data_IF_947895811017
#
_entry.id   IF_947895811017
#
_cell.length_a   1.000
_cell.length_b   1.000
_cell.length_c   1.000
_cell.angle_alpha   90.00
_cell.angle_beta   90.00
_cell.angle_gamma   90.00
#
_symmetry.space_group_name_H-M   'P 1'
#
loop_
_entity.id
_entity.type
_entity.pdbx_description
1 polymer ?
#
# COMPACT_ATOMS: atom_id res chain seq x y z
N UNK A 1 8.57 3.94 -17.77
CA UNK A 1 8.03 4.94 -17.98
C UNK A 1 6.76 5.40 -16.86
N UNK A 2 5.78 4.13 -16.48
CA UNK A 2 4.79 3.94 -15.38
C UNK A 2 5.17 4.63 -14.21
N UNK A 3 6.18 3.40 -13.61
CA UNK A 3 7.23 3.36 -12.64
C UNK A 3 7.83 4.62 -12.28
N UNK A 4 8.46 5.33 -12.99
CA UNK A 4 9.72 6.74 -13.12
C UNK A 4 8.33 7.77 -12.50
N UNK A 5 7.19 7.99 -13.58
CA UNK A 5 6.60 8.86 -13.34
C UNK A 5 5.92 8.66 -11.58
N UNK A 6 5.41 8.11 -11.27
CA UNK A 6 4.82 7.65 -9.85
C UNK A 6 5.60 8.01 -8.55
N UNK A 7 7.09 7.52 -8.97
CA UNK A 7 8.15 7.94 -8.18
C UNK A 7 8.59 9.00 -8.39
N UNK A 8 8.10 10.50 -9.27
CA UNK A 8 8.29 11.46 -9.60
C UNK A 8 7.30 11.99 -8.70
N UNK A 9 6.10 11.47 -9.01
CA UNK A 9 5.04 12.33 -8.07
C UNK A 9 4.86 12.29 -6.60
N UNK A 10 5.62 10.96 -6.06
CA UNK A 10 6.45 10.79 -4.72
C UNK A 10 6.99 11.60 -4.13
N UNK A 11 8.33 12.07 -5.11
CA UNK A 11 9.35 13.02 -4.70
C UNK A 11 8.57 14.81 -4.86
N UNK A 12 8.09 14.98 -5.67
CA UNK A 12 7.36 16.13 -5.73
C UNK A 12 6.51 16.45 -4.25
N UNK A 13 5.37 15.37 -3.91
CA UNK A 13 4.82 15.52 -2.80
C UNK A 13 5.83 15.50 -1.88
N UNK A 14 6.49 14.45 -1.83
CA UNK A 14 7.27 14.46 -0.38
C UNK A 14 8.57 16.28 -0.48
N UNK A 15 8.73 16.92 -1.74
CA UNK A 15 9.51 18.06 -1.58
C UNK A 15 8.33 19.28 -0.92
N UNK A 16 7.26 19.09 -1.32
CA UNK A 16 6.12 19.81 -1.05
C UNK A 16 5.95 19.77 0.85
N UNK A 17 5.65 18.41 0.95
CA UNK A 17 5.60 18.31 1.87
C UNK A 17 7.28 18.80 3.38
N UNK A 18 7.92 18.65 2.71
CA UNK A 18 9.76 19.01 3.85
C UNK A 18 9.54 20.37 3.32
N UNK A 19 9.74 20.77 2.73
CA UNK A 19 10.22 22.39 2.04
C UNK A 19 9.12 23.75 2.23
N UNK A 20 7.68 22.91 1.80
CA UNK A 20 6.68 23.85 1.26
C UNK A 20 5.08 23.58 2.08
N UNK A 21 5.21 22.80 3.13
CA UNK A 21 3.76 22.23 3.52
C UNK A 21 2.87 23.21 3.25
N UNK A 22 2.66 24.44 3.47
CA UNK A 22 1.45 25.31 3.53
C UNK A 22 0.88 25.27 1.93
N UNK A 23 1.58 24.58 0.86
CA UNK A 23 0.79 24.37 -0.55
C UNK A 23 0.11 23.12 -0.84
N UNK A 24 0.45 23.03 0.33
CA UNK A 24 -0.46 21.19 0.62
C UNK A 24 -2.15 21.66 0.83
N UNK A 25 -2.26 22.65 1.94
CA UNK A 25 -3.06 22.83 2.87
C UNK A 25 -4.75 23.17 2.12
N UNK A 26 -4.30 23.56 0.84
CA UNK A 26 -5.76 23.60 -0.15
C UNK A 26 -6.45 22.71 -0.85
N UNK A 27 -5.38 21.53 -0.67
CA UNK A 27 -5.63 19.93 -1.22
C UNK A 27 -5.59 19.24 0.27
N UNK A 28 -5.51 19.13 1.27
CA UNK A 28 -5.40 17.71 2.16
C UNK A 28 -6.49 18.68 3.17
N UNK A 29 -7.40 19.62 3.64
CA UNK A 29 -8.25 19.99 4.23
C UNK A 29 -9.30 19.96 3.71
N UNK A 30 -9.64 20.26 2.61
CA UNK A 30 -11.44 20.60 2.20
C UNK A 30 -11.46 18.29 1.56
N UNK A 31 -10.57 17.75 1.21
CA UNK A 31 -10.35 16.22 1.47
C UNK A 31 -10.71 15.77 2.37
N UNK A 32 -9.85 16.04 3.76
CA UNK A 32 -9.82 15.68 5.17
C UNK A 32 -11.33 15.77 5.15
N UNK A 33 -12.33 16.92 5.44
CA UNK A 33 -13.67 16.96 5.51
C UNK A 33 -14.29 16.22 4.77
N UNK A 34 -13.84 16.22 3.49
CA UNK A 34 -15.33 15.70 2.94
C UNK A 34 -15.03 14.23 2.84
N UNK A 35 -13.83 13.64 2.85
CA UNK A 35 -14.35 12.09 3.70
C UNK A 35 -14.73 11.98 5.25
N UNK A 36 -14.66 12.90 5.78
CA UNK A 36 -14.95 12.90 7.65
C UNK A 36 -16.27 12.30 7.27
N UNK A 37 -17.02 13.73 6.72
CA UNK A 37 -18.34 13.96 6.63
C UNK A 37 -18.52 14.36 8.56
N UNK A 38 -19.92 14.32 9.06
CA UNK A 38 -19.97 13.68 10.34
C UNK A 38 -19.66 13.06 11.25
N UNK A 39 -18.80 11.76 10.94
CA UNK A 39 -18.24 10.65 11.64
C UNK A 39 -19.20 9.77 12.29
N UNK A 40 -20.22 9.28 11.21
CA UNK A 40 -20.97 8.54 11.95
C UNK A 40 -20.78 7.21 12.59
N UNK A 41 -21.09 6.30 13.50
CA UNK A 41 -20.10 5.77 14.36
C UNK A 41 -20.45 4.09 13.37
N UNK A 42 -21.20 3.88 12.47
CA UNK A 42 -21.06 2.84 11.91
C UNK A 42 -19.80 2.82 10.31
N UNK A 43 -19.55 4.17 9.97
CA UNK A 43 -18.85 3.98 9.29
C UNK A 43 -17.39 4.10 9.91
N UNK A 44 -17.30 4.74 10.78
CA UNK A 44 -15.65 4.58 12.36
C UNK A 44 -15.83 3.49 12.38
N UNK A 45 -16.65 2.48 13.10
CA UNK A 45 -16.56 0.42 13.09
C UNK A 45 -16.13 0.20 12.45
N UNK A 46 -16.48 0.50 10.80
CA UNK A 46 -16.03 0.29 9.77
C UNK A 46 -14.46 0.28 9.07
N UNK A 47 -14.55 1.42 9.51
CA UNK A 47 -13.01 1.96 8.95
C UNK A 47 -11.93 1.14 9.99
N UNK A 48 -12.30 1.52 10.94
CA UNK A 48 -11.73 0.95 12.00
C UNK A 48 -10.93 -0.71 11.75
N UNK A 49 -12.30 -1.29 11.57
CA UNK A 49 -12.39 -3.09 11.42
C UNK A 49 -11.40 -3.33 9.83
N UNK A 50 -11.59 -2.34 9.27
CA UNK A 50 -10.53 -2.40 7.36
C UNK A 50 -8.79 -2.29 8.17
N UNK A 51 -8.91 -1.13 8.91
CA UNK A 51 -7.27 -0.86 9.04
C UNK A 51 -6.78 -1.39 10.13
N UNK A 52 -7.72 -2.14 10.67
CA UNK A 52 -6.90 -3.42 11.68
C UNK A 52 -6.22 -4.65 10.93
N UNK A 53 -6.51 -4.85 9.95
CA UNK A 53 -6.34 -5.97 9.07
C UNK A 53 -5.07 -5.74 8.14
N UNK A 54 -5.21 -4.34 8.14
CA UNK A 54 -3.09 -3.97 8.10
C UNK A 54 -2.36 -3.61 8.80
N UNK A 55 -2.57 -3.97 10.22
CA UNK A 55 -1.34 -3.49 10.95
C UNK A 55 -0.91 -4.21 11.11
N UNK A 56 0.75 -3.82 11.60
CA UNK A 56 1.33 -4.97 11.51
C UNK A 56 1.89 -6.21 11.54
N UNK A 57 1.66 -6.76 12.70
CA UNK A 57 1.15 -8.13 13.33
C UNK A 57 0.54 -8.75 12.35
N UNK A 58 -0.50 -8.13 11.73
CA UNK A 58 -1.50 -9.22 10.81
C UNK A 58 -0.96 -8.99 9.85
N UNK A 59 -0.33 -8.22 8.86
CA UNK A 59 -0.04 -7.81 7.74
C UNK A 59 1.24 -8.71 7.40
N UNK A 60 2.35 -8.86 8.27
CA UNK A 60 3.11 -9.72 8.66
C UNK A 60 2.27 -11.80 8.39
N UNK A 61 1.71 -11.99 8.94
CA UNK A 61 1.05 -12.90 9.22
C UNK A 61 0.33 -13.59 8.06
N UNK A 62 -0.13 -12.54 7.58
CA UNK A 62 -1.22 -12.62 6.14
C UNK A 62 0.09 -12.90 4.99
N UNK A 63 1.30 -12.02 5.36
CA UNK A 63 2.05 -12.34 3.91
C UNK A 63 2.73 -13.82 4.03
N UNK A 64 3.03 -13.86 5.39
CA UNK A 64 3.82 -15.04 5.46
C UNK A 64 3.13 -16.35 5.25
N UNK A 65 1.86 -16.08 5.32
CA UNK A 65 0.91 -17.65 5.14
C UNK A 65 0.78 -17.96 3.86
N UNK A 66 0.35 -16.57 2.94
CA UNK A 66 0.31 -16.39 1.61
C UNK A 66 1.65 -16.97 1.40
N UNK A 67 2.71 -16.66 1.17
CA UNK A 67 3.94 -16.98 0.89
C UNK A 67 4.50 -18.56 0.81
N UNK A 68 4.15 -19.24 2.04
CA UNK A 68 3.98 -20.35 2.41
C UNK A 68 3.38 -21.22 1.56
N UNK A 69 2.15 -20.77 1.46
CA UNK A 69 1.13 -21.28 0.87
C UNK A 69 1.78 -21.22 -0.59
N UNK A 70 1.91 -20.36 -1.52
CA UNK A 70 2.54 -20.05 -2.54
C UNK A 70 4.13 -20.82 -3.43
N UNK A 71 5.01 -20.80 -1.62
CA UNK A 71 6.24 -21.85 -1.91
C UNK A 71 5.88 -23.35 -1.61
N UNK A 72 4.71 -23.95 -1.35
CA UNK A 72 3.92 -25.55 -0.84
C UNK A 72 3.49 -25.83 -2.50
N UNK A 73 2.54 -24.18 -3.42
CA UNK A 73 2.18 -25.15 -4.66
C UNK A 73 3.30 -24.59 -5.91
N UNK A 74 4.87 -24.74 -5.48
CA UNK A 74 5.46 -24.29 -6.02
C UNK A 74 5.71 -23.07 -7.03
N UNK A 75 5.45 -22.24 -6.28
CA UNK A 75 5.22 -20.76 -6.96
C UNK A 75 6.11 -20.36 -6.37
N UNK A 76 7.48 -20.83 -6.44
CA UNK A 76 8.37 -19.92 -5.61
C UNK A 76 8.88 -18.56 -5.56
N UNK A 77 9.29 -17.75 -7.00
CA UNK A 77 9.24 -16.63 -7.06
C UNK A 77 8.02 -15.67 -6.52
N UNK A 78 6.81 -16.15 -7.09
CA UNK A 78 6.10 -15.31 -6.12
C UNK A 78 5.81 -15.59 -4.86
N UNK A 79 5.96 -16.15 -3.99
CA UNK A 79 6.57 -16.31 -2.43
C UNK A 79 7.21 -15.33 -2.06
N UNK A 80 8.88 -15.24 -2.88
CA UNK A 80 9.85 -14.71 -2.46
C UNK A 80 9.15 -12.86 -3.06
N UNK A 81 8.56 -12.56 -4.23
CA UNK A 81 7.95 -11.07 -4.17
C UNK A 81 7.51 -10.98 -3.29
N UNK A 82 6.52 -11.95 -2.77
CA UNK A 82 5.51 -11.04 -1.34
C UNK A 82 6.67 -10.99 -0.62
N UNK A 83 7.59 -11.61 0.24
CA UNK A 83 8.32 -11.31 1.27
C UNK A 83 9.38 -10.24 1.36
N UNK A 84 10.08 -10.08 -0.15
CA UNK A 84 10.79 -9.00 -0.71
C UNK A 84 9.85 -7.78 -0.24
N UNK A 85 9.02 -7.74 -0.94
CA UNK A 85 7.65 -6.60 -0.66
C UNK A 85 7.38 -6.66 0.62
N UNK A 86 7.51 -7.08 1.51
CA UNK A 86 7.22 -7.12 2.95
C UNK A 86 8.64 -6.52 3.36
N UNK A 87 9.75 -6.60 3.64
CA UNK A 87 10.66 -6.18 3.71
C UNK A 87 10.52 -4.74 3.30
N UNK A 88 11.10 -4.55 2.27
CA UNK A 88 11.06 -3.76 1.11
C UNK A 88 9.92 -2.37 1.87
N UNK A 89 8.50 -2.73 1.82
CA UNK A 89 7.87 -2.01 2.82
C UNK A 89 8.13 -1.54 4.19
N UNK A 90 8.41 -2.23 4.97
CA UNK A 90 9.44 -1.70 6.00
C UNK A 90 10.78 -1.09 6.09
N UNK A 91 11.52 -1.25 5.05
CA UNK A 91 12.70 0.02 4.85
C UNK A 91 12.06 1.06 4.37
N UNK A 92 11.28 0.67 3.28
CA UNK A 92 11.18 2.02 2.63
C UNK A 92 9.96 3.27 3.92
N UNK A 93 9.21 2.65 4.67
CA UNK A 93 8.27 3.98 5.79
C UNK A 93 9.49 4.23 6.67
N UNK A 94 10.40 3.13 6.92
CA UNK A 94 10.96 3.69 8.42
C UNK A 94 12.09 4.68 7.35
N UNK A 95 12.97 4.81 6.58
CA UNK A 95 13.32 5.71 5.91
C UNK A 95 12.59 6.95 5.60
N UNK A 96 12.04 6.94 4.84
CA UNK A 96 10.85 7.88 4.51
C UNK A 96 10.22 8.85 5.76
N UNK A 97 9.82 8.28 6.80
CA UNK A 97 9.08 8.81 7.67
C UNK A 97 10.60 9.40 8.54
N UNK A 98 11.58 9.18 8.64
CA UNK A 98 12.94 9.71 8.99
C UNK A 98 13.04 10.86 8.72
N UNK A 99 13.03 11.06 7.41
CA UNK A 99 13.91 11.89 5.93
C UNK A 99 12.64 12.88 5.93
N UNK A 100 11.27 12.79 6.28
CA UNK A 100 10.66 13.95 6.11
C UNK A 100 9.94 14.38 7.71
N UNK A 101 9.67 13.51 8.62
CA UNK A 101 9.26 14.04 9.90
C UNK A 101 7.92 14.89 9.96
N UNK A 102 7.31 14.49 9.06
CA UNK A 102 5.77 15.88 9.11
C UNK A 102 5.25 15.42 9.91
N UNK A 103 4.77 15.93 10.97
CA UNK A 103 3.58 15.98 12.18
C UNK A 103 2.33 15.46 11.67
N UNK A 104 1.67 14.69 12.32
CA UNK A 104 0.45 14.16 12.14
C UNK A 104 -0.59 15.06 12.32
N UNK A 105 -2.15 15.32 11.63
CA UNK A 105 -3.27 16.00 11.55
C UNK A 105 -3.62 16.51 12.87
N UNK A 106 -3.43 17.49 13.26
CA UNK A 106 -4.04 18.45 14.29
C UNK A 106 -5.54 18.10 14.36
N UNK A 107 -6.43 17.27 14.23
CA UNK A 107 -7.57 16.69 14.50
C UNK A 107 -8.05 15.61 15.17
N UNK A 108 -9.54 15.37 15.52
CA UNK A 108 -9.89 13.59 16.56
C UNK A 108 -9.10 12.96 15.43
N UNK A 109 -8.22 12.24 16.28
CA UNK A 109 -7.93 10.59 15.72
C UNK A 109 -8.87 9.59 16.37
N UNK A 110 -9.02 9.21 15.81
CA UNK A 110 -10.24 7.76 16.16
C UNK A 110 -9.36 6.80 15.90
N UNK A 111 -8.14 6.61 16.19
CA UNK A 111 -7.37 5.50 16.08
C UNK A 111 -5.93 6.30 17.09
N UNK A 112 -5.82 5.51 17.79
CA UNK A 112 -3.94 5.82 18.30
C UNK A 112 -3.11 5.12 17.14
N UNK A 113 -2.42 6.38 17.02
CA UNK A 113 -0.63 6.07 16.01
C UNK A 113 0.37 7.12 16.63
N UNK A 114 1.51 6.40 16.56
CA UNK A 114 2.41 7.28 17.09
C UNK A 114 3.48 7.42 16.06
N UNK A 115 4.46 8.26 16.28
CA UNK A 115 5.23 8.93 15.32
C UNK A 115 4.78 9.73 13.97
N UNK A 116 5.40 10.06 13.26
CA UNK A 116 5.66 10.74 12.02
C UNK A 116 4.03 10.76 10.91
N UNK A 117 3.82 11.93 10.20
CA UNK A 117 2.51 10.90 8.88
C UNK A 117 2.83 10.80 8.03
N UNK A 118 4.11 11.21 7.59
CA UNK A 118 4.24 11.29 5.63
C UNK A 118 5.77 10.02 5.86
N UNK A 119 5.71 9.15 4.86
CA UNK A 119 3.82 8.39 4.25
C UNK A 119 3.63 8.20 5.45
N UNK A 120 2.10 7.72 4.61
CA UNK A 120 1.22 6.40 5.22
C UNK A 120 1.76 5.17 5.63
N UNK A 121 1.86 4.54 6.71
CA UNK A 121 2.48 3.30 6.83
C UNK A 121 1.82 2.41 6.16
N UNK A 122 0.26 2.59 6.52
CA UNK A 122 -0.77 1.23 6.20
C UNK A 122 -1.22 1.79 5.01
N UNK A 123 -1.06 2.98 4.51
CA UNK A 123 -1.54 2.83 3.09
C UNK A 123 -0.04 2.42 2.05
N UNK A 124 0.91 2.59 2.35
CA UNK A 124 2.65 2.08 1.41
C UNK A 124 2.74 0.29 1.48
N UNK A 125 2.26 -0.16 2.86
CA UNK A 125 2.45 -1.61 3.34
C UNK A 125 1.10 -2.04 1.80
N UNK A 126 0.02 -1.70 2.17
CA UNK A 126 -1.19 -2.15 1.59
C UNK A 126 -0.56 -2.37 -0.03
N UNK A 127 -0.27 -1.22 -0.46
CA UNK A 127 -0.32 -1.08 -1.99
C UNK A 127 0.75 -1.93 -2.33
N UNK A 128 1.95 -2.24 -1.44
CA UNK A 128 2.75 -3.52 -1.99
C UNK A 128 2.25 -4.86 -2.01
N UNK A 129 1.74 -5.21 -0.90
CA UNK A 129 0.75 -6.55 -0.34
C UNK A 129 0.09 -6.83 -1.67
N UNK A 130 -1.22 -5.89 -1.36
CA UNK A 130 -2.52 -6.16 -2.12
C UNK A 130 -2.11 -6.29 -3.59
N UNK A 131 -0.90 -5.12 -4.19
CA UNK A 131 -0.68 -4.43 -5.51
C UNK A 131 0.17 -6.01 -5.85
N UNK A 132 1.12 -6.49 -4.92
CA UNK A 132 1.81 -7.94 -5.55
C UNK A 132 0.98 -9.09 -5.58
N UNK A 133 0.02 -9.20 -4.80
CA UNK A 133 -0.87 -10.62 -5.01
C UNK A 133 -1.73 -10.25 -5.99
N UNK A 134 -2.39 -8.50 -6.53
CA UNK A 134 -3.22 -8.56 -7.78
C UNK A 134 -2.12 -8.91 -8.92
N UNK A 135 -0.74 -8.43 -8.75
CA UNK A 135 -0.03 -9.07 -9.61
C UNK A 135 0.33 -10.80 -10.13
N UNK A 136 0.28 -11.41 -8.95
CA UNK A 136 0.57 -13.31 -8.94
C UNK A 136 -0.80 -13.62 -9.23
N UNK A 137 -1.86 -13.28 -8.86
CA UNK A 137 -3.24 -13.86 -9.31
C UNK A 137 -3.58 -13.54 -10.76
N UNK A 138 -3.39 -12.77 -11.19
CA UNK A 138 -3.47 -12.13 -12.55
C UNK A 138 -2.87 -12.95 -13.25
N UNK A 139 -1.50 -13.41 -13.04
CA UNK A 139 -1.02 -14.70 -13.88
C UNK A 139 -1.23 -15.98 -13.61
N UNK A 140 -2.02 -16.30 -12.15
CA UNK A 140 -2.32 -17.55 -11.90
C UNK A 140 -3.27 -18.42 -12.19
N UNK A 141 -4.58 -17.07 -12.13
CA UNK A 141 -5.79 -17.44 -12.58
C UNK A 141 -6.21 -17.63 -13.71
N UNK A 142 -6.66 -18.40 -14.43
CA UNK A 142 -6.61 -18.79 -15.65
C UNK A 142 -8.13 -18.24 -16.34
N UNK A 143 -9.09 -18.49 -15.58
CA UNK A 143 -10.18 -17.92 -15.69
C UNK A 143 -10.17 -16.68 -15.69
N UNK A 144 -11.11 -15.56 -16.94
CA UNK A 144 -10.76 -14.28 -16.96
C UNK A 144 -12.46 -14.03 -16.42
N UNK A 145 -13.16 -14.27 -16.05
CA UNK A 145 -14.00 -13.80 -14.72
C UNK A 145 -13.77 -13.73 -13.61
N UNK A 146 -13.29 -15.20 -13.05
CA UNK A 146 -12.64 -14.75 -11.53
C UNK A 146 -11.51 -14.20 -11.78
N UNK A 147 -10.50 -14.13 -12.57
CA UNK A 147 -9.41 -13.05 -12.56
C UNK A 147 -9.89 -11.67 -12.10
N UNK A 148 -10.46 -11.09 -13.25
CA UNK A 148 -11.58 -9.79 -13.08
C UNK A 148 -11.78 -9.42 -11.60
N UNK A 149 -12.83 -10.79 -11.07
CA UNK A 149 -13.59 -10.17 -10.15
C UNK A 149 -12.47 -10.11 -8.52
N UNK A 150 -11.64 -11.17 -8.66
CA UNK A 150 -10.52 -10.95 -7.79
C UNK A 150 -9.31 -9.60 -7.33
N UNK A 151 -9.41 -8.89 -8.68
CA UNK A 151 -8.80 -7.90 -9.09
C UNK A 151 -9.42 -6.74 -8.55
N UNK A 152 -10.71 -6.60 -9.01
CA UNK A 152 -12.04 -5.76 -8.78
C UNK A 152 -12.00 -5.93 -6.63
N UNK A 153 -12.12 -6.89 -6.48
CA UNK A 153 -12.25 -7.04 -5.13
C UNK A 153 -10.82 -6.38 -3.91
N UNK A 154 -9.74 -6.97 -4.26
CA UNK A 154 -8.35 -6.76 -3.75
C UNK A 154 -8.47 -5.24 -4.42
N UNK A 155 -8.39 -4.33 -5.12
CA UNK A 155 -8.40 -3.04 -5.68
C UNK A 155 -9.98 -2.11 -4.77
N UNK A 156 -10.87 -2.84 -4.50
CA UNK A 156 -11.67 -1.80 -3.43
C UNK A 156 -10.94 -2.09 -2.24
N UNK A 157 -10.58 -3.02 -1.42
CA UNK A 157 -9.92 -3.11 -0.20
C UNK A 157 -8.84 -2.27 0.08
N UNK A 158 -7.90 -2.38 -1.00
CA UNK A 158 -6.63 -1.03 -1.19
C UNK A 158 -7.38 0.53 -1.11
N UNK A 159 -8.19 0.36 -1.68
CA UNK A 159 -8.94 2.00 -1.92
C UNK A 159 -9.53 2.28 -0.40
N UNK A 160 -10.31 0.76 -0.09
CA UNK A 160 -10.84 1.31 1.29
C UNK A 160 -9.98 1.71 2.29
N UNK A 161 -8.90 0.98 2.29
CA UNK A 161 -7.67 0.83 3.37
C UNK A 161 -7.14 2.66 3.17
N UNK A 162 -6.82 2.92 2.21
CA UNK A 162 -6.49 4.01 2.18
C UNK A 162 -7.14 5.16 2.36
N UNK A 163 -8.32 5.20 1.88
CA UNK A 163 -9.58 6.26 2.37
C UNK A 163 -10.11 6.12 4.42
N UNK A 164 -9.77 4.90 4.70
CA UNK A 164 -9.89 4.34 6.20
C UNK A 164 -8.71 5.75 6.84
N UNK A 165 -7.63 5.69 6.47
CA UNK A 165 -6.48 6.54 6.81
C UNK A 165 -6.48 7.71 7.30
N UNK A 166 -7.34 8.50 6.07
CA UNK A 166 -8.18 9.70 6.34
C UNK A 166 -9.00 9.96 6.83
N UNK A 167 -10.47 9.25 6.55
CA UNK A 167 -11.38 9.44 7.97
C UNK A 167 -11.04 9.29 9.46
N UNK A 168 -10.60 8.48 9.64
CA UNK A 168 -9.83 8.05 11.25
C UNK A 168 -8.83 9.10 11.21
N UNK A 169 -8.66 10.35 10.43
CA UNK A 169 -7.77 11.85 11.15
C UNK A 169 -6.35 11.61 11.61
N UNK A 170 -5.43 10.27 11.15
CA UNK A 170 -4.28 9.87 11.31
C UNK A 170 -3.33 10.65 10.09
N UNK A 171 -3.49 10.30 9.13
CA UNK A 171 -2.98 10.61 7.61
C UNK A 171 -3.63 11.80 7.03
N UNK A 172 -2.93 12.88 6.88
CA UNK A 172 -3.26 13.77 5.56
C UNK A 172 -3.75 13.11 3.87
N UNK A 173 -4.57 13.76 3.06
CA UNK A 173 -4.51 12.89 1.83
C UNK A 173 -3.55 12.98 1.06
N UNK A 174 -2.39 13.78 1.07
CA UNK A 174 -1.22 13.74 0.49
C UNK A 174 -0.55 12.89 0.71
N UNK A 175 -0.48 12.30 2.08
CA UNK A 175 0.57 11.62 2.76
C UNK A 175 0.06 10.27 2.51
N UNK A 176 -1.49 9.91 2.01
CA UNK A 176 -2.08 8.43 1.41
C UNK A 176 -1.37 8.26 -0.13
N UNK A 177 -2.28 9.86 -0.41
CA UNK A 177 -1.51 9.69 -2.00
C UNK A 177 0.17 9.55 -2.37
N UNK A 178 0.65 9.85 -1.90
CA UNK A 178 2.16 9.91 -2.11
C UNK A 178 2.61 8.23 -2.07
N UNK A 179 1.88 7.61 -0.64
CA UNK A 179 2.50 6.27 -0.48
C UNK A 179 2.35 5.03 -1.29
N UNK A 180 0.50 5.71 -2.29
CA UNK A 180 0.18 4.46 -3.64
C UNK A 180 1.15 5.35 -4.65
N UNK A 181 1.74 6.58 -4.56
CA UNK A 181 2.89 6.45 -5.66
C UNK A 181 3.64 5.86 -5.61
N UNK A 182 4.44 5.73 -4.08
CA UNK A 182 5.77 4.81 -4.13
C UNK A 182 5.68 3.45 -4.17
N UNK A 183 4.59 3.15 -3.62
CA UNK A 183 4.18 1.61 -3.98
C UNK A 183 3.69 1.16 -4.96
N UNK A 184 3.31 1.77 -6.04
CA UNK A 184 2.78 1.82 -7.64
C UNK A 184 4.23 1.57 -8.12
N UNK A 185 4.97 2.85 -7.97
CA UNK A 185 6.78 3.50 -8.79
C UNK A 185 6.96 1.92 -8.59
N UNK A 186 7.39 1.19 -7.16
CA UNK A 186 7.97 0.40 -6.89
C UNK A 186 7.43 -0.86 -7.60
N UNK A 187 6.41 -1.67 -7.68
CA UNK A 187 5.46 -2.60 -8.14
C UNK A 187 6.08 -2.54 -9.82
N UNK A 188 5.74 -1.00 -10.33
CA UNK A 188 5.98 -1.06 -11.57
C UNK A 188 7.31 -1.78 -12.15
N UNK A 189 8.46 -0.90 -10.88
CA UNK A 189 9.91 -0.81 -11.28
C UNK A 189 10.29 -2.90 -11.61
N UNK A 190 10.13 -3.33 -10.44
CA UNK A 190 10.36 -4.40 -9.80
C UNK A 190 9.27 -5.53 -10.95
N UNK A 191 8.41 -5.17 -11.29
CA UNK A 191 7.52 -5.99 -12.38
C UNK A 191 8.28 -6.99 -13.41
N UNK A 192 9.18 -6.19 -14.23
CA UNK A 192 9.79 -7.02 -15.14
C UNK A 192 10.67 -7.68 -14.84
N UNK A 193 11.52 -7.60 -13.43
CA UNK A 193 12.25 -8.42 -12.99
C UNK A 193 12.24 -9.67 -12.25
N UNK A 194 10.80 -9.37 -11.42
CA UNK A 194 9.85 -10.53 -10.94
C UNK A 194 9.14 -11.90 -12.08
N UNK A 195 8.80 -11.10 -13.26
CA UNK A 195 7.92 -11.75 -14.11
C UNK A 195 9.83 -12.66 -14.93
N UNK A 196 9.99 -11.88 -15.62
CA UNK A 196 11.80 -12.34 -15.84
C UNK A 196 12.17 -13.91 -15.11
N UNK A 197 12.39 -13.45 -13.75
CA UNK A 197 12.81 -14.47 -12.90
C UNK A 197 12.07 -15.90 -13.17
N UNK A 198 10.41 -15.44 -12.69
CA UNK A 198 9.62 -16.17 -12.72
C UNK A 198 9.20 -17.17 -13.92
N UNK A 199 9.50 -16.69 -15.27
CA UNK A 199 9.37 -17.24 -16.68
C UNK A 199 10.78 -18.19 -16.49
N UNK A 200 11.64 -17.86 -16.09
CA UNK A 200 13.31 -17.97 -16.13
C UNK A 200 13.17 -19.75 -15.03
N UNK A 201 12.60 -19.65 -14.18
CA UNK A 201 12.62 -20.59 -12.79
C UNK A 201 11.48 -21.69 -13.73
N UNK A 202 10.69 -21.02 -14.12
CA UNK A 202 9.57 -22.31 -14.92
C UNK A 202 10.04 -23.37 -16.14
N UNK A 203 10.95 -22.37 -16.81
CA UNK A 203 11.48 -22.88 -17.96
C UNK A 203 12.88 -24.12 -17.30
N UNK A 204 13.33 -23.87 -16.58
CA UNK A 204 14.24 -24.70 -15.95
C UNK A 204 13.47 -26.26 -14.50
N UNK A 205 12.41 -25.93 -14.88
CA UNK A 205 11.66 -26.98 -13.78
C UNK A 205 11.91 -26.73 -12.39
N UNK A 206 12.19 -25.76 -11.83
CA UNK A 206 12.58 -25.16 -10.87
C UNK A 206 10.97 -24.85 -9.89
N UNK A 207 10.33 -23.97 -10.50
CA UNK A 207 8.88 -24.19 -10.36
C UNK A 207 7.54 -24.37 -11.26
N UNK A 208 6.73 -24.62 -10.92
CA UNK A 208 5.20 -24.59 -11.87
C UNK A 208 4.46 -23.37 -12.35
#
# INVERSE_FOLDING_TARGET
MKGSFALLLFVLLGYMVKFYPETLVGFDQPLQTAVRGDLPDYLTILFRAITRLIDIPVIITWVVITAFIFYRKRWKIESFFMLGNLALAGLLIVTFKNIYQRPRPDILHLVEEKGFSFPSGHSLAVTLMVGSLIVVLSQRIKDPVWRKIVQIVLGLYLVSVLVSRVYLGVHYPSDVLASLCVGLGVLFIEFPFYDKLRFQWRFKGKQK
#
